data_IF_893774052229
#
_entry.id   IF_893774052229
#
_cell.length_a   1.000
_cell.length_b   1.000
_cell.length_c   1.000
_cell.angle_alpha   90.00
_cell.angle_beta   90.00
_cell.angle_gamma   90.00
#
_symmetry.space_group_name_H-M   'P 1'
#
loop_
_entity.id
_entity.type
_entity.pdbx_description
1 polymer ?
#
# COMPACT_ATOMS: atom_id res chain seq x y z
N UNK A 1 16.11 3.39 26.22
CA UNK A 1 15.84 4.45 25.21
C UNK A 1 14.78 4.21 24.03
N UNK A 2 14.26 4.60 23.67
CA UNK A 2 12.84 4.19 22.78
C UNK A 2 13.87 5.05 21.69
N UNK A 3 14.35 3.82 20.60
CA UNK A 3 14.71 4.57 19.58
C UNK A 3 14.06 5.50 18.30
N UNK A 4 13.98 6.43 18.33
CA UNK A 4 13.94 8.14 18.05
C UNK A 4 12.28 7.33 16.58
N UNK A 5 11.16 7.35 17.06
CA UNK A 5 10.36 7.79 15.59
C UNK A 5 9.47 6.60 15.76
N UNK A 6 8.82 5.68 16.49
CA UNK A 6 7.89 4.78 16.08
C UNK A 6 6.31 5.52 16.12
N UNK A 7 5.94 5.59 15.34
CA UNK A 7 4.78 6.34 15.30
C UNK A 7 3.41 6.11 16.44
N UNK A 8 3.75 4.48 16.99
CA UNK A 8 2.95 4.58 17.83
C UNK A 8 3.62 4.28 19.45
N UNK A 9 5.16 4.46 19.84
CA UNK A 9 5.57 5.10 20.99
C UNK A 9 4.99 6.72 20.92
N UNK A 10 4.87 7.36 20.11
CA UNK A 10 4.29 8.48 20.08
C UNK A 10 3.18 9.02 20.15
N UNK A 11 2.40 7.85 19.42
CA UNK A 11 0.56 8.01 19.69
C UNK A 11 0.27 7.69 20.86
N UNK A 12 1.00 6.30 21.45
CA UNK A 12 0.20 5.70 22.82
C UNK A 12 0.24 6.77 23.97
N UNK A 13 1.65 7.89 23.81
CA UNK A 13 2.04 8.54 25.06
C UNK A 13 1.50 10.18 24.71
N UNK A 14 1.20 10.52 23.45
CA UNK A 14 0.00 12.08 23.44
C UNK A 14 -1.40 11.47 23.25
N UNK A 15 -1.95 10.51 23.00
CA UNK A 15 -3.50 10.63 22.51
C UNK A 15 -3.64 11.01 21.17
N UNK A 16 -2.66 11.56 20.18
CA UNK A 16 -2.75 12.46 19.17
C UNK A 16 -2.76 11.61 17.88
N UNK A 17 -3.45 11.96 16.85
CA UNK A 17 -3.78 11.21 16.00
C UNK A 17 -2.36 10.58 14.87
N UNK A 18 -2.05 9.48 14.04
CA UNK A 18 -0.56 9.52 13.79
C UNK A 18 -0.17 10.80 12.69
N UNK A 19 -2.09 10.98 11.92
CA UNK A 19 -2.04 11.76 10.66
C UNK A 19 -1.45 13.06 11.14
N UNK A 20 -1.28 13.47 12.59
CA UNK A 20 -1.18 15.18 13.06
C UNK A 20 0.49 14.93 13.79
N UNK A 21 0.99 13.71 13.56
CA UNK A 21 2.52 13.46 13.75
C UNK A 21 3.32 13.41 12.44
N UNK A 22 4.75 14.10 12.73
CA UNK A 22 5.41 13.96 12.06
C UNK A 22 7.10 13.34 12.42
N UNK A 23 7.05 12.27 12.63
CA UNK A 23 7.97 11.07 12.84
C UNK A 23 9.14 11.34 12.23
N UNK A 24 10.55 11.19 12.71
CA UNK A 24 11.61 11.32 11.50
C UNK A 24 11.39 9.78 10.72
N UNK A 25 11.51 9.74 8.80
CA UNK A 25 11.14 9.03 8.22
C UNK A 25 12.64 7.99 8.38
N UNK A 26 12.52 6.36 8.20
CA UNK A 26 14.11 5.20 8.28
C UNK A 26 14.99 5.94 7.13
N UNK A 27 15.60 6.45 7.40
CA UNK A 27 17.06 6.53 6.39
C UNK A 27 17.82 5.26 5.92
N UNK A 28 17.48 4.79 5.10
CA UNK A 28 18.22 3.12 4.84
C UNK A 28 19.64 3.15 4.74
N UNK A 29 20.03 1.86 5.07
CA UNK A 29 21.53 1.58 5.38
C UNK A 29 21.97 1.29 3.81
N UNK A 30 23.12 1.00 3.45
CA UNK A 30 23.78 0.96 2.26
C UNK A 30 23.52 -1.07 2.26
N UNK A 31 23.35 -1.34 2.95
CA UNK A 31 22.99 -3.05 3.19
C UNK A 31 21.40 -3.09 2.49
N UNK A 32 20.80 -2.57 3.11
CA UNK A 32 19.48 -2.53 2.77
C UNK A 32 18.88 -1.70 1.38
N UNK A 33 19.49 -1.05 1.02
CA UNK A 33 20.11 -0.51 -0.39
C UNK A 33 20.22 -1.25 -1.52
N UNK A 34 21.43 -2.07 -0.66
CA UNK A 34 21.53 -3.42 -1.83
C UNK A 34 20.05 -4.63 -1.74
N UNK A 35 19.82 -4.54 -0.88
CA UNK A 35 18.38 -5.80 -0.58
C UNK A 35 17.55 -4.91 -1.74
N UNK A 36 17.14 -3.59 -1.55
CA UNK A 36 16.14 -3.02 -2.51
C UNK A 36 16.79 -3.31 -4.16
N UNK A 37 18.06 -2.96 -4.53
CA UNK A 37 18.65 -3.06 -5.92
C UNK A 37 18.46 -4.80 -6.20
N UNK A 38 18.45 -5.52 -5.63
CA UNK A 38 19.00 -6.90 -5.85
C UNK A 38 17.06 -7.60 -5.98
N UNK A 39 16.38 -6.95 -5.08
CA UNK A 39 14.48 -7.35 -5.44
C UNK A 39 14.14 -6.72 -6.30
N UNK A 40 14.81 -5.34 -7.12
CA UNK A 40 14.31 -4.25 -8.48
C UNK A 40 14.53 -5.20 -9.44
N UNK A 41 16.06 -6.22 -9.53
CA UNK A 41 16.26 -6.90 -10.93
C UNK A 41 15.29 -8.03 -10.64
N UNK A 42 14.97 -8.70 -9.89
CA UNK A 42 14.59 -10.42 -9.41
C UNK A 42 13.17 -9.66 -9.92
N UNK A 43 12.67 -8.91 -9.47
CA UNK A 43 11.02 -8.59 -9.29
C UNK A 43 10.12 -7.51 -10.05
N UNK A 44 11.11 -6.65 -11.00
CA UNK A 44 10.75 -5.97 -12.42
C UNK A 44 9.44 -6.51 -12.89
N UNK A 45 9.92 -8.05 -13.73
CA UNK A 45 9.45 -8.72 -14.52
C UNK A 45 7.69 -9.41 -14.10
N UNK A 46 7.95 -9.64 -12.43
CA UNK A 46 6.62 -9.80 -11.94
C UNK A 46 5.87 -9.37 -11.91
N UNK A 47 6.53 -8.02 -11.46
CA UNK A 47 5.17 -6.75 -11.15
C UNK A 47 4.90 -6.23 -11.88
N UNK A 48 6.03 -6.37 -13.42
CA UNK A 48 5.53 -5.99 -15.04
C UNK A 48 4.01 -6.22 -15.15
N UNK A 49 4.13 -7.62 -15.10
CA UNK A 49 3.04 -8.36 -15.32
C UNK A 49 1.74 -8.36 -14.12
N UNK A 50 1.73 -8.17 -13.01
CA UNK A 50 0.88 -7.86 -12.63
C UNK A 50 0.10 -6.31 -12.50
N UNK A 51 1.15 -4.83 -13.43
CA UNK A 51 0.42 -4.25 -14.00
C UNK A 51 -0.24 -4.06 -15.59
N UNK A 52 0.67 -5.42 -15.96
CA UNK A 52 -0.06 -5.17 -17.73
C UNK A 52 -2.03 -5.79 -16.74
N UNK A 53 -1.87 -7.31 -16.21
CA UNK A 53 -3.38 -7.70 -15.45
C UNK A 53 -3.66 -6.81 -15.18
N UNK A 54 -3.53 -5.91 -14.31
CA UNK A 54 -4.82 -4.83 -13.82
C UNK A 54 -4.95 -3.91 -14.60
N UNK A 55 -4.10 -3.25 -15.75
CA UNK A 55 -4.25 -2.32 -16.75
C UNK A 55 -5.63 -2.69 -17.48
N UNK A 56 -4.77 -3.92 -18.22
CA UNK A 56 -5.86 -4.40 -18.82
C UNK A 56 -7.28 -4.72 -18.45
N UNK A 57 -7.47 -5.14 -17.50
CA UNK A 57 -8.70 -5.67 -16.63
C UNK A 57 -9.48 -4.28 -16.49
N UNK A 58 -8.87 -3.19 -16.16
CA UNK A 58 -9.36 -1.78 -16.07
C UNK A 58 -9.72 -1.15 -17.60
N UNK A 59 -9.10 -1.54 -18.63
CA UNK A 59 -9.19 -1.35 -20.12
C UNK A 59 -10.18 -1.77 -20.77
N UNK A 60 -10.07 -3.10 -20.06
CA UNK A 60 -11.89 -3.75 -20.87
C UNK A 60 -12.65 -3.44 -20.12
N UNK A 61 -13.07 -2.89 -18.79
CA UNK A 61 -14.27 -2.33 -18.02
C UNK A 61 -15.06 -0.83 -18.47
N UNK A 62 -13.39 -0.10 -18.74
CA UNK A 62 -13.53 1.55 -18.24
C UNK A 62 -12.99 2.12 -19.52
N UNK A 63 -12.17 1.33 -20.39
CA UNK A 63 -11.92 1.58 -21.69
C UNK A 63 -11.23 3.44 -21.38
N UNK A 64 -11.58 4.04 -22.29
CA UNK A 64 -11.16 5.75 -22.45
C UNK A 64 -11.70 6.46 -21.64
N UNK A 65 -12.80 6.14 -20.67
CA UNK A 65 -13.27 6.61 -19.57
C UNK A 65 -12.80 6.25 -18.48
N UNK A 66 -12.09 5.86 -18.04
CA UNK A 66 -10.79 5.26 -17.04
C UNK A 66 -10.13 5.95 -16.28
N UNK A 67 -10.71 6.71 -14.94
CA UNK A 67 -9.71 7.47 -14.19
C UNK A 67 -9.24 6.93 -13.00
N UNK A 68 -8.23 6.99 -12.90
CA UNK A 68 -6.95 6.06 -12.17
C UNK A 68 -7.29 7.00 -10.86
N UNK A 69 -7.49 6.56 -9.65
CA UNK A 69 -7.51 6.71 -8.27
C UNK A 69 -6.26 6.49 -7.44
N UNK A 70 -5.04 6.63 -7.56
CA UNK A 70 -4.46 6.00 -6.30
C UNK A 70 -4.49 6.67 -5.07
N UNK A 71 -4.46 5.50 -4.22
CA UNK A 71 -4.63 6.11 -2.62
C UNK A 71 -3.03 5.93 -2.43
N UNK A 72 -2.59 7.35 -1.59
CA UNK A 72 -1.31 7.40 -1.48
C UNK A 72 -1.07 6.89 -0.26
N UNK A 73 0.32 6.59 -0.33
CA UNK A 73 1.66 6.92 -1.17
C UNK A 73 1.76 5.53 -1.90
N UNK A 74 1.45 4.41 -1.38
CA UNK A 74 2.02 3.29 -1.85
C UNK A 74 1.17 2.65 -3.59
N UNK A 75 0.24 3.06 -3.60
CA UNK A 75 -0.69 2.92 -4.88
C UNK A 75 0.26 4.29 -6.03
N UNK A 76 0.57 5.11 -5.68
CA UNK A 76 0.99 5.89 -6.46
C UNK A 76 1.74 5.73 -7.28
N UNK A 77 2.66 4.80 -7.02
CA UNK A 77 3.37 3.88 -8.51
C UNK A 77 2.95 3.02 -9.42
N UNK A 78 1.82 2.43 -8.81
CA UNK A 78 1.33 1.39 -9.31
C UNK A 78 0.34 2.05 -9.93
N UNK A 79 -0.37 3.25 -10.10
CA UNK A 79 -1.01 3.96 -10.85
C UNK A 79 -0.54 4.42 -11.97
N UNK A 80 0.96 4.92 -11.56
CA UNK A 80 1.23 5.49 -12.75
C UNK A 80 2.12 4.59 -13.84
N UNK A 81 2.71 3.70 -13.36
CA UNK A 81 2.58 1.97 -14.21
C UNK A 81 1.71 1.96 -14.93
N UNK A 82 0.43 1.57 -14.76
CA UNK A 82 -0.76 1.28 -14.94
C UNK A 82 -1.35 2.34 -16.05
N UNK A 83 -1.12 3.69 -15.84
CA UNK A 83 -1.06 4.72 -16.65
C UNK A 83 0.01 4.80 -17.84
N UNK A 84 0.72 4.61 -17.86
CA UNK A 84 2.11 4.36 -18.84
C UNK A 84 1.83 3.04 -19.74
N UNK A 85 1.34 1.84 -18.76
CA UNK A 85 1.14 0.79 -20.02
C UNK A 85 -0.04 1.04 -20.93
N UNK A 86 -1.35 1.74 -20.39
CA UNK A 86 -2.35 2.16 -21.17
C UNK A 86 -1.86 2.83 -22.22
N UNK A 87 -1.21 3.89 -21.73
CA UNK A 87 -0.30 5.15 -22.54
C UNK A 87 -0.06 4.44 -23.89
N UNK A 88 0.72 3.49 -23.31
CA UNK A 88 1.83 2.73 -24.46
C UNK A 88 1.06 1.93 -25.41
N UNK A 89 0.38 1.00 -24.81
CA UNK A 89 -0.87 0.00 -25.46
C UNK A 89 -1.37 0.57 -26.17
N UNK A 90 -2.53 1.57 -26.06
CA UNK A 90 -3.43 2.00 -26.78
C UNK A 90 -3.73 3.54 -27.18
N UNK A 91 -2.47 4.51 -26.86
CA UNK A 91 -2.51 5.82 -26.99
C UNK A 91 -3.44 6.26 -26.28
N UNK A 92 -3.65 6.10 -25.62
CA UNK A 92 -4.46 6.65 -24.57
C UNK A 92 -3.61 7.49 -22.99
N UNK A 93 -3.92 8.42 -22.66
CA UNK A 93 -3.63 9.26 -21.50
C UNK A 93 -4.31 9.11 -20.64
N UNK A 94 -4.96 8.64 -19.84
CA UNK A 94 -6.09 8.36 -18.63
C UNK A 94 -5.59 9.57 -17.48
N UNK A 95 -6.47 10.26 -17.24
CA UNK A 95 -6.43 11.01 -16.24
C UNK A 95 -6.07 10.36 -14.52
N UNK A 96 -5.12 10.75 -13.86
CA UNK A 96 -4.35 9.85 -13.04
C UNK A 96 -4.18 10.98 -11.99
N UNK A 97 -5.27 10.63 -10.55
CA UNK A 97 -4.83 11.44 -9.30
C UNK A 97 -4.23 10.37 -8.34
N UNK A 98 -3.58 11.36 -7.33
CA UNK A 98 -3.14 10.66 -5.69
C UNK A 98 -3.96 11.03 -5.13
N UNK A 99 -4.91 10.42 -4.02
CA UNK A 99 -5.68 11.23 -2.96
C UNK A 99 -5.07 10.16 -1.62
N UNK A 100 -5.34 11.12 -0.81
CA UNK A 100 -4.99 10.41 0.89
C UNK A 100 -5.95 9.86 1.70
N UNK A 101 -5.69 8.61 2.49
CA UNK A 101 -6.30 7.98 2.84
C UNK A 101 -5.89 7.45 4.13
N UNK A 102 -6.62 8.21 5.45
CA UNK A 102 -6.09 8.03 6.56
C UNK A 102 -7.26 6.75 7.74
N UNK A 103 -6.50 5.37 7.44
CA UNK A 103 -7.24 4.89 9.06
C UNK A 103 -7.68 5.54 10.02
N UNK A 104 -8.77 5.57 10.47
CA UNK A 104 -10.04 5.97 11.22
C UNK A 104 -10.47 7.61 11.13
N UNK A 105 -9.97 8.11 9.86
CA UNK A 105 -10.77 9.59 9.33
C UNK A 105 -10.86 9.63 7.72
N UNK A 106 -10.66 8.63 7.01
CA UNK A 106 -11.38 8.51 6.14
C UNK A 106 -10.56 9.15 4.78
N UNK A 107 -10.74 9.00 3.81
CA UNK A 107 -10.60 9.69 2.72
C UNK A 107 -10.40 11.70 2.18
N UNK A 108 -9.54 11.78 1.90
CA UNK A 108 -9.73 13.27 1.60
C UNK A 108 -10.89 13.78 0.72
N UNK A 109 -11.49 14.44 1.34
CA UNK A 109 -12.74 14.64 0.70
C UNK A 109 -13.05 15.76 0.02
N UNK A 110 -12.20 16.90 0.00
CA UNK A 110 -12.14 17.69 -1.08
C UNK A 110 -11.39 17.25 -2.65
N UNK A 111 -10.52 16.50 -2.13
CA UNK A 111 -9.83 15.34 -3.24
C UNK A 111 -10.61 15.06 -3.94
N UNK A 112 -11.85 14.41 -3.24
CA UNK A 112 -12.90 13.23 -4.21
C UNK A 112 -14.15 14.23 -4.66
N UNK A 113 -14.19 15.39 -3.90
CA UNK A 113 -15.06 16.59 -4.60
C UNK A 113 -14.50 16.60 -5.95
N UNK A 114 -13.28 17.34 -5.73
CA UNK A 114 -12.84 17.85 -6.96
C UNK A 114 -12.43 16.93 -8.43
N UNK A 115 -12.27 15.53 -8.26
CA UNK A 115 -12.55 14.58 -9.26
C UNK A 115 -13.91 14.08 -9.75
N UNK A 116 -14.96 14.42 -8.69
CA UNK A 116 -16.48 13.96 -9.17
C UNK A 116 -16.93 14.98 -9.82
N UNK A 117 -16.49 16.91 -9.67
CA UNK A 117 -16.96 17.69 -10.13
C UNK A 117 -16.40 17.35 -11.71
N UNK A 118 -15.01 16.84 -12.32
CA UNK A 118 -14.69 16.41 -13.73
C UNK A 118 -14.72 15.29 -14.15
N UNK A 119 -15.15 14.37 -13.76
CA UNK A 119 -15.21 12.76 -13.83
C UNK A 119 -16.81 12.25 -13.52
N UNK A 120 -17.28 11.53 -14.05
CA UNK A 120 -18.37 10.66 -14.07
C UNK A 120 -17.94 9.43 -13.18
N UNK A 121 -18.52 9.10 -11.81
CA UNK A 121 -18.02 7.74 -10.85
C UNK A 121 -18.18 6.66 -11.82
N UNK A 122 -18.55 6.49 -12.26
CA UNK A 122 -18.48 5.26 -13.37
C UNK A 122 -17.44 4.69 -13.48
N UNK A 123 -16.38 6.08 -13.82
CA UNK A 123 -15.00 5.98 -14.68
C UNK A 123 -13.96 5.97 -13.70
N UNK A 124 -14.35 6.11 -12.49
CA UNK A 124 -13.35 6.18 -11.15
C UNK A 124 -12.87 5.21 -11.30
N UNK A 125 -11.56 4.41 -10.75
CA UNK A 125 -10.78 2.64 -10.11
C UNK A 125 -9.74 3.37 -9.16
N UNK A 126 -10.00 3.65 -8.26
CA UNK A 126 -9.14 3.62 -6.79
C UNK A 126 -8.12 2.08 -7.37
N UNK A 127 -6.57 2.56 -6.63
CA UNK A 127 -5.40 1.86 -7.02
C UNK A 127 -4.97 1.98 -5.95
N UNK A 128 -4.28 0.73 -4.98
CA UNK A 128 -3.46 0.76 -4.46
C UNK A 128 -2.19 -0.83 -4.72
N UNK A 129 -0.81 -0.08 -4.03
CA UNK A 129 0.07 -1.34 -4.05
C UNK A 129 0.30 -3.05 -4.03
N UNK A 130 -0.70 -3.01 -2.90
CA UNK A 130 -1.27 -4.08 -2.10
C UNK A 130 -2.23 -4.55 -1.04
N UNK A 131 -2.80 -5.90 -0.89
CA UNK A 131 -3.79 -6.02 0.02
C UNK A 131 -3.41 -6.73 1.37
N UNK A 132 -3.05 -6.34 2.65
CA UNK A 132 -2.60 -6.95 3.58
C UNK A 132 -4.08 -7.71 4.55
N UNK A 133 -4.56 -7.20 4.93
CA UNK A 133 -6.07 -7.56 5.79
C UNK A 133 -7.54 -7.02 5.48
N UNK A 134 -7.36 -5.95 4.02
CA UNK A 134 -8.12 -5.03 3.90
C UNK A 134 -8.68 -4.16 4.63
N UNK A 135 -7.62 -3.50 5.85
CA UNK A 135 -7.64 -2.24 5.99
C UNK A 135 -7.79 -1.29 5.34
N UNK A 136 -7.36 -0.84 4.28
CA UNK A 136 -7.62 0.08 3.46
C UNK A 136 -9.40 -0.10 2.33
N UNK A 137 -9.35 -0.82 2.11
CA UNK A 137 -10.61 -1.42 1.24
C UNK A 137 -11.99 -1.37 2.59
N UNK A 138 -11.56 -1.41 3.71
CA UNK A 138 -13.15 -1.37 4.59
C UNK A 138 -12.40 0.24 4.95
N UNK A 139 -11.94 1.49 4.93
CA UNK A 139 -11.43 2.46 5.26
C UNK A 139 -11.96 3.23 4.59
N UNK A 140 -12.06 2.93 2.83
CA UNK A 140 -12.66 3.51 1.56
C UNK A 140 -13.81 3.47 1.70
N UNK A 141 -14.50 2.36 2.03
CA UNK A 141 -15.72 1.88 2.08
C UNK A 141 -16.34 3.04 2.44
N UNK A 142 -16.17 2.79 4.61
CA UNK A 142 -16.70 3.39 5.41
C UNK A 142 -16.42 5.41 4.85
N UNK A 143 -15.54 5.59 4.08
CA UNK A 143 -15.47 7.09 4.03
C UNK A 143 -16.71 7.21 2.82
N UNK A 144 -17.00 6.72 1.83
CA UNK A 144 -17.72 6.94 0.55
C UNK A 144 -19.52 6.74 1.27
N UNK A 145 -19.37 5.58 2.44
CA UNK A 145 -20.90 5.49 2.79
C UNK A 145 -21.14 7.00 3.05
N UNK A 146 -19.90 7.46 3.79
CA UNK A 146 -20.41 8.70 4.76
C UNK A 146 -20.48 10.06 3.35
N UNK A 147 -19.77 9.91 2.38
CA UNK A 147 -19.74 10.78 1.13
C UNK A 147 -21.03 10.99 0.19
N UNK A 148 -21.33 12.55 0.41
CA UNK A 148 -22.64 12.79 -0.34
C UNK A 148 -22.77 12.40 -1.43
N UNK A 149 -23.00 11.26 -1.91
CA UNK A 149 -22.56 10.47 -3.75
C UNK A 149 -23.86 10.61 -3.70
N UNK A 150 -25.35 11.31 -3.37
CA UNK A 150 -26.44 10.92 -4.61
C UNK A 150 -26.34 12.67 -5.16
N UNK A 151 -25.52 13.39 -4.82
CA UNK A 151 -25.28 14.77 -4.78
C UNK A 151 -24.51 14.60 -6.47
N UNK A 152 -23.88 14.04 -6.28
CA UNK A 152 -23.33 13.41 -7.95
C UNK A 152 -23.95 12.43 -8.52
N UNK A 153 -25.24 12.00 -8.32
CA UNK A 153 -25.74 10.86 -9.27
C UNK A 153 -25.39 9.60 -8.80
N UNK A 154 -24.86 9.22 -7.72
CA UNK A 154 -24.07 8.18 -7.89
C UNK A 154 -25.25 7.19 -6.38
N UNK A 155 -25.68 6.46 -6.79
CA UNK A 155 -26.79 5.36 -5.82
C UNK A 155 -25.86 4.39 -5.36
N UNK A 156 -26.69 3.94 -4.60
CA UNK A 156 -26.44 3.01 -3.53
C UNK A 156 -25.87 1.59 -3.80
N UNK A 157 -26.65 1.73 -5.40
CA UNK A 157 -26.57 0.03 -6.20
C UNK A 157 -24.91 0.58 -6.92
N UNK A 158 -24.43 1.49 -7.15
CA UNK A 158 -22.97 1.94 -7.79
C UNK A 158 -21.64 1.73 -6.48
N UNK A 159 -22.35 2.27 -5.62
CA UNK A 159 -21.40 2.07 -4.10
C UNK A 159 -20.26 0.74 -4.42
N UNK A 160 -20.65 0.28 -4.59
CA UNK A 160 -19.99 -1.77 -4.06
C UNK A 160 -19.22 -1.75 -5.34
N UNK A 161 -19.52 -1.01 -6.39
CA UNK A 161 -18.43 -1.25 -7.31
C UNK A 161 -17.18 0.20 -7.44
N UNK A 162 -17.65 1.59 -7.03
CA UNK A 162 -16.64 2.21 -6.74
C UNK A 162 -16.15 2.28 -5.21
N UNK A 163 -16.53 1.23 -4.91
CA UNK A 163 -15.46 0.76 -3.32
C UNK A 163 -14.07 -0.01 -3.93
N UNK A 164 -14.15 -0.52 -5.18
CA UNK A 164 -13.54 -1.44 -5.79
C UNK A 164 -11.99 -1.38 -5.43
N UNK A 165 -11.05 -1.67 -5.60
CA UNK A 165 -9.93 -0.98 -5.41
C UNK A 165 -9.17 -2.26 -6.01
N UNK A 166 -7.87 -1.85 -7.19
CA UNK A 166 -7.13 -2.49 -7.86
C UNK A 166 -6.02 -2.51 -7.18
N UNK A 167 -5.42 -3.78 -7.02
CA UNK A 167 -4.05 -3.62 -6.78
C UNK A 167 -3.27 -4.61 -7.49
N UNK A 168 -1.93 -4.80 -7.10
CA UNK A 168 -0.64 -5.50 -7.78
C UNK A 168 -0.92 -6.71 -6.98
N UNK A 169 -1.21 -6.92 -5.55
CA UNK A 169 -0.48 -8.12 -4.94
C UNK A 169 -2.07 -8.12 -3.92
N UNK A 170 -2.49 -9.45 -4.38
CA UNK A 170 -3.97 -9.56 -3.57
C UNK A 170 -3.92 -10.92 -2.30
N UNK A 171 -2.67 -11.13 -1.72
CA UNK A 171 -2.62 -12.17 -1.28
C UNK A 171 -3.39 -12.61 0.21
N UNK A 172 -4.69 -11.67 0.45
CA UNK A 172 -5.45 -11.88 1.44
C UNK A 172 -7.15 -12.76 0.90
N UNK A 173 -7.13 -12.94 -0.36
CA UNK A 173 -7.90 -13.22 -1.64
C UNK A 173 -9.72 -11.59 -1.50
N UNK A 174 -8.90 -10.72 -1.36
CA UNK A 174 -9.98 -9.33 -0.88
C UNK A 174 -10.45 -8.74 -1.96
N UNK A 175 -9.69 -8.69 -2.90
CA UNK A 175 -9.66 -7.33 -4.55
C UNK A 175 -10.02 -8.51 -5.75
N UNK A 176 -11.36 -8.19 -6.22
CA UNK A 176 -11.61 -8.96 -7.57
C UNK A 176 -10.44 -7.78 -8.71
N UNK A 177 -10.27 -7.17 -8.63
CA UNK A 177 -8.93 -6.84 -9.86
C UNK A 177 -7.74 -6.92 -8.89
N UNK A 178 -7.05 -7.73 -9.35
CA UNK A 178 -5.94 -7.80 -8.86
C UNK A 178 -5.15 -7.99 -9.74
N UNK A 179 -3.37 -7.97 -9.52
CA UNK A 179 -2.25 -8.71 -10.38
C UNK A 179 -1.83 -9.96 -10.44
N UNK A 180 -2.11 -10.46 -9.36
CA UNK A 180 -1.92 -11.79 -8.25
C UNK A 180 -2.22 -11.95 -7.44
N UNK A 181 -3.08 -13.22 -6.61
CA UNK A 181 -2.77 -13.39 -5.44
C UNK A 181 -1.85 -14.03 -4.62
N UNK A 182 -0.46 -13.81 -4.98
CA UNK A 182 0.97 -14.28 -4.39
C UNK A 182 1.03 -13.50 -3.86
N UNK A 183 1.41 -13.43 -2.50
CA UNK A 183 2.20 -12.42 -2.04
C UNK A 183 3.33 -12.13 -2.32
N UNK A 184 3.49 -11.02 -3.47
CA UNK A 184 4.92 -11.10 -4.24
C UNK A 184 5.73 -9.66 -3.53
N UNK A 185 6.84 -9.87 -3.74
CA UNK A 185 7.25 -8.64 -3.39
C UNK A 185 7.41 -7.38 -4.59
N UNK A 186 7.17 -5.81 -4.14
CA UNK A 186 6.93 -5.07 -4.59
C UNK A 186 8.35 -3.95 -3.83
N UNK A 187 9.60 -4.07 -4.85
CA UNK A 187 10.26 -3.39 -3.96
C UNK A 187 10.11 -1.87 -3.86
N UNK A 188 9.21 -1.11 -4.24
CA UNK A 188 8.67 0.10 -3.56
C UNK A 188 8.92 0.13 -2.30
N UNK A 189 8.29 -1.07 -1.59
CA UNK A 189 7.44 -0.95 -0.51
C UNK A 189 8.88 -0.96 0.68
N UNK A 190 10.26 -1.44 0.13
CA UNK A 190 11.22 -1.28 0.88
C UNK A 190 11.91 -0.07 1.42
N UNK A 191 11.56 0.84 0.35
CA UNK A 191 11.53 2.52 0.76
C UNK A 191 11.04 3.21 0.76
N UNK A 192 9.90 3.31 1.25
CA UNK A 192 8.52 3.72 1.85
C UNK A 192 8.60 5.31 1.45
N UNK A 193 9.32 6.31 2.10
CA UNK A 193 9.01 7.88 1.81
C UNK A 193 10.24 7.53 0.42
N UNK A 194 10.85 7.27 0.07
CA UNK A 194 11.56 7.25 -0.78
C UNK A 194 11.25 6.82 -2.41
N UNK A 195 10.55 6.28 -2.39
CA UNK A 195 10.05 5.62 -4.03
C UNK A 195 8.49 5.69 -4.49
N UNK A 196 7.83 6.25 -3.69
CA UNK A 196 6.21 6.88 -3.90
C UNK A 196 5.99 8.15 -4.89
N UNK A 197 7.56 8.47 -5.08
CA UNK A 197 7.32 9.63 -5.86
C UNK A 197 6.69 11.22 -5.15
N UNK A 198 6.35 10.50 -3.44
CA UNK A 198 6.24 12.18 -2.73
C UNK A 198 7.43 11.62 -1.22
N UNK A 199 8.53 12.64 -1.46
CA UNK A 199 9.31 13.18 0.12
C UNK A 199 8.15 13.59 0.83
N UNK A 200 6.85 12.59 0.71
CA UNK A 200 5.81 13.65 2.01
C UNK A 200 4.90 12.68 2.65
N UNK A 201 4.68 13.06 3.90
CA UNK A 201 3.38 12.43 4.72
C UNK A 201 2.26 13.30 4.55
N UNK A 202 1.16 12.10 4.61
CA UNK A 202 0.24 12.84 4.74
C UNK A 202 -0.33 13.21 6.08
N UNK A 203 -0.70 14.69 5.97
CA UNK A 203 -1.12 15.65 7.59
C UNK A 203 -2.15 16.32 7.42
N UNK A 204 -2.58 15.91 8.45
CA UNK A 204 -4.17 16.30 9.04
C UNK A 204 -4.24 16.99 10.39
N UNK A 205 -3.63 17.92 10.27
CA UNK A 205 -3.15 18.45 11.73
C UNK A 205 -4.34 19.61 11.85
N UNK A 206 -5.03 19.53 12.93
CA UNK A 206 -5.91 20.35 13.28
C UNK A 206 -5.18 21.90 13.70
N UNK A 207 -5.88 23.20 13.11
CA UNK A 207 -4.90 24.34 12.93
C UNK A 207 -4.17 25.22 11.79
N UNK A 208 -3.85 23.81 10.85
CA UNK A 208 -2.68 23.55 9.92
C UNK A 208 -4.10 23.50 8.66
N UNK A 209 -4.27 22.71 8.61
CA UNK A 209 -5.23 22.28 7.39
C UNK A 209 -7.06 22.53 7.99
N UNK A 210 -7.48 23.63 7.07
CA UNK A 210 -8.84 24.01 7.37
C UNK A 210 -9.65 22.65 6.97
N UNK A 211 -11.02 22.69 7.23
CA UNK A 211 -11.86 21.82 7.14
C UNK A 211 -12.52 21.63 4.92
N UNK A 212 -11.98 22.95 4.56
CA UNK A 212 -12.33 23.28 3.16
C UNK A 212 -11.25 23.05 2.33
N UNK A 213 -10.08 22.35 3.30
CA UNK A 213 -8.63 22.11 2.43
C UNK A 213 -8.10 21.04 2.36
N UNK A 214 -7.52 20.63 1.17
CA UNK A 214 -7.06 19.52 0.80
C UNK A 214 -6.57 18.58 2.06
N UNK A 215 -6.35 17.75 1.98
CA UNK A 215 -5.21 17.04 2.93
C UNK A 215 -4.09 17.03 3.14
N UNK A 216 -2.85 18.15 3.91
CA UNK A 216 -1.49 18.53 3.79
C UNK A 216 -0.81 17.60 3.14
N UNK A 217 0.45 17.63 2.98
CA UNK A 217 1.40 17.15 2.60
C UNK A 217 2.71 17.57 3.45
N UNK A 218 3.24 16.85 4.41
CA UNK A 218 4.79 17.41 4.92
C UNK A 218 5.75 17.19 3.89
N UNK A 219 6.90 17.85 3.46
CA UNK A 219 7.55 17.15 2.41
C UNK A 219 9.25 16.92 3.16
N UNK A 220 9.39 16.10 2.83
CA UNK A 220 11.04 15.73 3.74
C UNK A 220 11.86 15.67 2.48
N UNK A 221 12.50 17.06 2.28
CA UNK A 221 13.71 17.84 1.17
C UNK A 221 14.83 17.20 1.48
N UNK A 222 15.47 16.85 2.39
CA UNK A 222 16.35 15.75 3.07
C UNK A 222 16.59 14.20 2.53
N UNK A 223 15.41 13.76 2.44
CA UNK A 223 15.24 12.63 1.59
C UNK A 223 15.53 12.92 0.17
N UNK A 224 15.49 13.85 -0.50
CA UNK A 224 15.59 13.69 -1.83
C UNK A 224 16.64 12.90 -2.41
N UNK A 225 18.23 12.99 -2.16
CA UNK A 225 19.24 12.73 -2.68
C UNK A 225 19.17 11.38 -2.42
N UNK A 226 18.16 10.40 -1.55
CA UNK A 226 17.85 9.05 -1.90
C UNK A 226 17.13 8.63 -2.26
N UNK A 227 16.06 9.53 -3.34
CA UNK A 227 15.13 9.14 -4.08
C UNK A 227 15.48 7.97 -5.54
N UNK A 228 14.62 6.77 -5.33
CA UNK A 228 14.48 5.48 -6.06
C UNK A 228 13.22 5.56 -7.02
N UNK A 229 12.65 6.93 -6.64
CA UNK A 229 11.10 6.69 -7.75
C UNK A 229 10.87 6.23 -9.46
N UNK A 230 12.21 7.34 -9.77
CA UNK A 230 12.38 6.83 -11.39
C UNK A 230 13.18 5.51 -11.67
N UNK A 231 13.44 5.46 -10.70
CA UNK A 231 14.54 3.95 -10.96
C UNK A 231 13.45 2.65 -10.75
N UNK A 232 12.58 2.33 -9.77
CA UNK A 232 11.50 2.00 -9.47
C UNK A 232 10.70 1.94 -10.86
N UNK A 233 9.96 3.14 -11.43
CA UNK A 233 9.28 2.87 -12.43
C UNK A 233 9.49 2.42 -13.30
N UNK A 234 11.41 3.00 -13.72
CA UNK A 234 11.76 2.89 -15.34
C UNK A 234 11.99 1.32 -15.46
N UNK A 235 12.30 0.82 -13.87
CA UNK A 235 13.07 -0.52 -13.95
C UNK A 235 11.72 -1.56 -14.49
N UNK A 236 10.21 -1.51 -13.82
CA UNK A 236 9.10 -2.06 -13.85
C UNK A 236 8.68 -1.51 -15.61
N UNK A 237 9.00 -0.22 -16.02
CA UNK A 237 7.93 -0.27 -17.23
C UNK A 237 9.12 -0.93 -18.68
N UNK A 238 10.57 -0.65 -18.26
CA UNK A 238 11.28 -1.85 -19.70
C UNK A 238 10.89 -3.40 -19.05
N UNK A 239 10.84 -3.45 -18.42
CA UNK A 239 10.25 -5.31 -18.32
C UNK A 239 8.86 -5.12 -18.59
N UNK A 240 8.09 -4.33 -18.92
CA UNK A 240 6.52 -4.75 -19.50
C UNK A 240 6.07 -5.10 -20.84
N UNK A 241 5.50 -6.16 -21.04
CA UNK A 241 5.19 -6.81 -22.27
C UNK A 241 3.72 -6.46 -22.53
N UNK A 242 3.45 -6.17 -23.62
CA UNK A 242 1.80 -5.83 -24.09
C UNK A 242 1.16 -6.94 -24.84
N UNK A 243 0.16 -7.66 -24.10
CA UNK A 243 -0.84 -8.44 -24.32
C UNK A 243 -2.01 -8.55 -23.73
N UNK A 244 -2.88 -9.22 -23.60
CA UNK A 244 -4.26 -10.05 -22.65
C UNK A 244 -3.69 -9.95 -21.65
N UNK A 245 -4.62 -10.12 -20.33
CA UNK A 245 -4.74 -10.07 -19.48
C UNK A 245 -4.39 -11.30 -18.96
N UNK A 246 -3.62 -12.25 -18.40
CA UNK A 246 -3.36 -13.40 -17.43
C UNK A 246 -4.15 -12.80 -16.14
N UNK A 247 -5.38 -13.49 -16.09
CA UNK A 247 -6.34 -13.35 -14.38
C UNK A 247 -5.35 -14.49 -13.53
N UNK A 248 -5.39 -14.12 -12.39
CA UNK A 248 -4.68 -14.97 -11.48
C UNK A 248 -5.51 -15.85 -11.18
N UNK A 249 -4.88 -17.13 -10.87
CA UNK A 249 -5.42 -18.14 -10.41
C UNK A 249 -6.35 -17.40 -9.16
N UNK A 250 -7.28 -18.40 -8.52
CA UNK A 250 -8.04 -17.98 -7.59
C UNK A 250 -7.33 -18.01 -6.08
N UNK A 251 -7.33 -17.14 -4.97
CA UNK A 251 -6.57 -16.92 -4.16
C UNK A 251 -6.48 -18.29 -3.25
N UNK A 252 -5.30 -18.51 -2.32
CA UNK A 252 -4.95 -20.02 -2.12
C UNK A 252 -5.75 -20.44 -0.96
N UNK A 253 -6.09 -19.04 -0.39
CA UNK A 253 -7.26 -18.91 1.04
C UNK A 253 -7.70 -17.82 1.51
N UNK A 254 -8.20 -17.09 3.03
CA UNK A 254 -8.46 -16.40 3.09
C UNK A 254 -7.50 -15.82 4.09
N UNK A 255 -7.00 -14.75 3.82
CA UNK A 255 -5.72 -14.41 4.76
C UNK A 255 -6.18 -13.46 5.74
N UNK A 256 -7.64 -12.90 5.59
CA UNK A 256 -8.03 -12.50 7.08
C UNK A 256 -8.34 -13.75 8.05
N UNK A 257 -8.97 -14.71 7.51
CA UNK A 257 -9.10 -15.88 8.72
C UNK A 257 -7.51 -16.21 9.07
N UNK A 258 -6.48 -16.32 8.20
CA UNK A 258 -5.18 -16.55 8.92
C UNK A 258 -4.45 -15.97 9.60
N UNK A 259 -5.05 -14.51 9.52
CA UNK A 259 -4.39 -13.54 10.19
C UNK A 259 -5.00 -13.00 11.62
N UNK A 260 -6.02 -14.24 11.85
CA UNK A 260 -6.73 -14.48 12.89
C UNK A 260 -6.28 -15.36 14.00
N UNK A 261 -6.07 -16.94 12.88
CA UNK A 261 -5.57 -17.96 13.71
C UNK A 261 -4.20 -17.42 14.22
N UNK A 262 -2.98 -16.60 13.30
CA UNK A 262 -2.19 -16.39 14.21
C UNK A 262 -2.43 -15.04 15.15
N UNK A 263 -3.21 -14.46 15.11
CA UNK A 263 -3.46 -13.33 16.29
C UNK A 263 -3.95 -14.44 17.55
N UNK A 264 -4.49 -15.49 17.46
CA UNK A 264 -4.77 -16.10 18.28
C UNK A 264 -4.01 -17.25 18.85
N UNK A 265 -2.93 -17.87 18.06
CA UNK A 265 -2.28 -18.87 18.44
C UNK A 265 -0.77 -18.12 19.19
N UNK A 266 -0.59 -16.95 18.74
CA UNK A 266 0.66 -15.73 19.09
C UNK A 266 0.00 -14.80 20.55
N UNK A 267 -1.24 -15.23 21.01
CA UNK A 267 -1.96 -14.65 21.77
C UNK A 267 -2.32 -12.49 21.76
N UNK A 268 -2.31 -12.76 20.83
CA UNK A 268 -2.22 -10.58 20.46
C UNK A 268 -3.93 -10.28 20.60
N UNK A 269 -3.54 -9.75 21.91
CA UNK A 269 -5.17 -8.74 21.73
C UNK A 269 -5.71 -8.29 20.85
N UNK A 270 -5.04 -7.70 19.87
CA UNK A 270 -5.79 -6.73 18.69
C UNK A 270 -5.35 -7.26 17.58
N UNK A 271 -5.74 -8.10 16.51
CA UNK A 271 -5.60 -8.41 15.31
C UNK A 271 -5.47 -7.17 14.63
N UNK A 272 -5.07 -5.41 14.85
CA UNK A 272 -4.13 -4.93 14.29
C UNK A 272 -2.99 -4.31 14.29
N UNK A 273 -2.25 -5.63 15.43
CA UNK A 273 -1.33 -5.86 15.61
C UNK A 273 -0.57 -6.82 14.86
N UNK A 274 -1.30 -7.35 14.17
CA UNK A 274 -0.69 -8.59 13.09
C UNK A 274 -0.95 -7.67 12.28
N UNK A 275 0.34 -7.76 11.40
CA UNK A 275 0.71 -7.16 10.14
C UNK A 275 1.28 -8.13 8.89
N UNK A 276 -0.07 -8.74 8.47
CA UNK A 276 0.70 -10.11 7.16
C UNK A 276 0.99 -9.49 5.95
N UNK A 277 1.90 -10.35 5.47
CA UNK A 277 2.32 -9.94 4.18
C UNK A 277 2.87 -9.51 3.84
N UNK A 278 4.35 -9.27 2.96
CA UNK A 278 5.39 -8.81 2.76
C UNK A 278 5.73 -6.87 2.69
N UNK A 279 4.46 -6.67 2.25
CA UNK A 279 4.51 -4.98 2.15
C UNK A 279 3.99 -4.64 3.55
N UNK A 280 3.07 -5.39 4.19
CA UNK A 280 2.92 -5.12 5.42
C UNK A 280 4.11 -4.90 6.65
N UNK A 281 4.55 -6.16 6.51
CA UNK A 281 5.92 -6.51 7.37
C UNK A 281 6.99 -5.90 7.40
N UNK A 282 7.46 -5.33 5.60
CA UNK A 282 8.31 -3.89 5.44
C UNK A 282 8.07 -3.03 6.15
N UNK A 283 6.56 -2.72 6.11
CA UNK A 283 6.88 -1.49 6.74
C UNK A 283 6.34 -0.86 7.93
N UNK A 284 6.36 -1.99 8.90
CA UNK A 284 6.33 -2.44 10.25
C UNK A 284 8.20 -2.33 10.73
N UNK A 285 8.97 -2.84 10.01
CA UNK A 285 9.97 -3.33 10.35
C UNK A 285 10.99 -1.77 10.19
N UNK A 286 10.07 -1.26 9.37
CA UNK A 286 10.31 0.73 8.72
C UNK A 286 10.32 1.43 9.78
N UNK A 287 9.02 1.34 9.88
CA UNK A 287 8.03 2.39 11.09
C UNK A 287 8.10 2.28 12.63
N UNK A 288 8.73 0.49 12.63
CA UNK A 288 8.37 -0.10 14.57
C UNK A 288 8.98 -0.77 14.58
N UNK A 289 9.02 -1.38 16.18
CA UNK A 289 9.89 -2.39 16.27
C UNK A 289 8.99 -3.58 16.72
N UNK A 290 8.96 -4.55 15.70
CA UNK A 290 8.12 -5.57 15.86
C UNK A 290 8.46 -6.52 17.09
N UNK A 291 7.75 -7.18 17.70
CA UNK A 291 7.90 -8.32 18.65
C UNK A 291 8.58 -9.54 17.93
N UNK A 292 8.05 -9.98 17.12
CA UNK A 292 8.38 -11.15 16.03
C UNK A 292 7.70 -11.18 14.59
N UNK A 293 8.89 -11.61 13.94
CA UNK A 293 8.58 -11.39 12.22
C UNK A 293 8.49 -13.13 12.10
N UNK A 294 6.93 -13.96 11.43
CA UNK A 294 7.32 -15.36 11.00
C UNK A 294 7.54 -14.84 9.57
N UNK A 295 8.02 -15.90 9.15
CA UNK A 295 8.48 -16.25 7.38
C UNK A 295 7.78 -17.73 6.82
N UNK A 296 7.34 -17.73 6.05
CA UNK A 296 7.12 -18.96 5.28
C UNK A 296 8.31 -19.48 4.95
N UNK A 297 9.39 -19.00 4.52
CA UNK A 297 10.75 -19.18 4.12
C UNK A 297 11.33 -18.40 4.32
N UNK A 298 12.47 -18.01 5.70
CA UNK A 298 13.86 -16.95 5.98
C UNK A 298 14.77 -17.26 4.47
N UNK A 299 14.90 -17.99 3.92
CA UNK A 299 15.63 -18.20 2.81
C UNK A 299 15.20 -17.80 1.46
N UNK A 300 14.35 -17.72 1.63
CA UNK A 300 13.11 -17.20 0.39
C UNK A 300 14.12 -15.86 -0.10
N UNK A 301 14.03 -15.54 -1.28
CA UNK A 301 14.54 -14.11 -2.09
C UNK A 301 13.48 -13.23 -2.02
N UNK A 302 12.00 -13.83 -1.93
CA UNK A 302 10.99 -12.40 -1.41
C UNK A 302 11.22 -11.97 -0.54
N UNK A 303 11.43 -12.70 0.84
CA UNK A 303 11.77 -12.60 2.23
C UNK A 303 12.92 -11.54 2.89
N UNK A 304 14.42 -11.80 2.02
CA UNK A 304 15.31 -11.13 2.11
C UNK A 304 15.66 -9.93 3.04
N UNK A 305 15.31 -8.55 2.03
CA UNK A 305 14.83 -7.95 2.67
C UNK A 305 14.33 -7.27 3.91
N UNK A 306 13.43 -8.53 4.41
CA UNK A 306 12.70 -8.21 5.67
C UNK A 306 13.92 -9.00 6.61
N UNK A 307 14.46 -10.02 6.35
CA UNK A 307 15.23 -10.67 7.49
C UNK A 307 16.24 -9.31 7.08
N UNK A 308 16.89 -8.87 6.72
CA UNK A 308 18.04 -8.21 6.54
C UNK A 308 17.54 -6.90 7.77
N UNK A 309 16.41 -6.15 7.31
CA UNK A 309 15.74 -5.16 8.70
C UNK A 309 15.49 -5.84 10.15
N UNK A 310 15.03 -6.97 10.05
CA UNK A 310 15.00 -7.85 11.28
C UNK A 310 16.56 -7.59 11.70
N UNK A 311 17.75 -8.10 11.26
CA UNK A 311 18.82 -8.24 11.89
C UNK A 311 19.27 -6.85 12.45
N UNK A 312 19.35 -6.13 11.49
CA UNK A 312 19.73 -4.68 11.90
C UNK A 312 18.70 -3.87 12.84
N UNK A 313 17.30 -4.66 13.69
CA UNK A 313 16.88 -4.14 14.78
C UNK A 313 17.09 -5.30 15.57
N UNK A 314 17.50 -6.16 15.73
CA UNK A 314 17.43 -7.34 16.76
C UNK A 314 16.26 -7.81 16.75
N UNK A 315 15.54 -8.07 15.57
CA UNK A 315 14.06 -8.90 16.04
C UNK A 315 14.23 -10.08 15.44
N UNK A 316 13.13 -10.82 16.14
CA UNK A 316 13.23 -12.21 16.52
C UNK A 316 13.06 -12.32 14.99
N UNK A 317 13.22 -14.00 14.22
CA UNK A 317 12.54 -14.01 13.00
C UNK A 317 12.63 -15.65 13.39
N UNK A 318 11.46 -15.99 12.38
CA UNK A 318 10.79 -17.68 13.41
C UNK A 318 10.05 -17.93 11.72
N UNK A 319 10.42 -19.49 11.44
CA UNK A 319 9.77 -20.17 10.14
C UNK A 319 8.35 -20.57 10.77
N UNK A 320 7.19 -20.30 10.07
CA UNK A 320 5.98 -20.38 10.34
C UNK A 320 5.13 -21.13 8.86
N UNK A 321 4.34 -21.77 9.12
CA UNK A 321 3.65 -22.57 7.57
C UNK A 321 2.42 -21.71 7.60
N UNK A 322 3.01 -20.15 7.03
CA UNK A 322 1.99 -19.47 6.19
C UNK A 322 1.24 -19.91 5.27
N UNK A 323 -0.19 -19.60 4.95
CA UNK A 323 -0.59 -20.15 3.89
C UNK A 323 -0.84 -19.01 3.17
N UNK A 324 -1.47 -17.95 2.85
CA UNK A 324 -1.71 -16.90 2.64
C UNK A 324 -0.02 -16.12 1.68
N UNK A 325 -0.06 -16.39 3.13
CA UNK A 325 1.49 -15.15 3.18
C UNK A 325 2.45 -15.51 3.07
N UNK A 326 3.80 -15.06 2.91
CA UNK A 326 5.10 -14.70 2.68
C UNK A 326 5.64 -14.24 3.56
N UNK A 327 5.22 -13.52 4.84
CA UNK A 327 5.92 -12.94 5.39
C UNK A 327 4.68 -12.51 6.72
N UNK A 328 4.69 -12.25 7.85
CA UNK A 328 3.93 -11.53 9.01
C UNK A 328 4.46 -10.95 10.03
N UNK A 329 4.45 -9.76 10.64
CA UNK A 329 5.04 -9.19 11.92
C UNK A 329 4.03 -8.92 12.74
N UNK A 330 4.38 -9.25 13.56
CA UNK A 330 3.79 -8.99 14.88
C UNK A 330 4.12 -8.04 16.26
N UNK A 331 3.37 -7.05 15.92
CA UNK A 331 3.81 -5.68 17.05
C UNK A 331 3.62 -6.02 18.37
N UNK A 332 4.49 -5.62 19.03
CA UNK A 332 4.45 -5.84 21.07
C UNK A 332 3.76 -4.71 21.38
N UNK A 333 2.80 -5.42 22.21
CA UNK A 333 1.84 -5.05 22.92
C UNK A 333 3.07 -4.15 23.64
N UNK A 334 3.00 -2.60 24.07
CA UNK A 334 3.49 -2.02 25.41
C UNK A 334 2.68 -1.91 26.92
N UNK A 335 2.91 -2.52 27.50
CA UNK A 335 2.46 -2.30 28.84
C UNK A 335 2.43 -0.71 29.05
N UNK A 336 1.00 -0.08 29.46
CA UNK A 336 1.00 0.99 29.70
C UNK A 336 2.17 1.16 30.98
N UNK A 337 3.00 1.81 31.58
CA UNK A 337 3.63 2.11 32.25
C UNK A 337 3.85 3.57 33.23
#
# INVERSE_FOLDING_TARGET
ECLVGSEMCIRDRSGVHYSELLPAEYRPSDAYFREYENGLKLWAKPNADAVRTVAETIWAEKGRHAVLVSLARAGTPAGVLIKRYIRRKYGVSLPHYSISIIVGRGIDRRAMEYILARHPADGIQFIDGWTGKGMITRTLRSALEQFPLYEYGIGRDKLDRLCEIAVLADPAGLCRLCGTHGDMFIPCACLNSVVSGLFSRTVLKTGVIQPDEFHGAAYFGELAPLDRTYEFITAIEAAMTYGEAQLPPPASGNGLAETREIAEKFGVPDIKLVKPGIGETTRVLLRRIPELILLRDPDSPLTRHISELAREKGVEVRQYPLKCYEACGIIRVMDNV
#
